data_IF_337748425749
#
_entry.id   IF_337748425749
#
_cell.length_a   1.000
_cell.length_b   1.000
_cell.length_c   1.000
_cell.angle_alpha   90.00
_cell.angle_beta   90.00
_cell.angle_gamma   90.00
#
_symmetry.space_group_name_H-M   'P 1'
#
loop_
_entity.id
_entity.type
_entity.pdbx_description
1 polymer ?
#
# COMPACT_ATOMS: atom_id res chain seq x y z
N UNK A 1 7.16 1.27 -16.07
CA UNK A 1 8.11 0.59 -15.04
C UNK A 1 7.27 -0.05 -14.04
N UNK A 2 7.18 -1.57 -13.94
CA UNK A 2 6.25 -1.68 -12.46
C UNK A 2 7.03 -1.83 -11.31
N UNK A 3 6.64 -0.63 -10.25
CA UNK A 3 6.90 -1.02 -9.16
C UNK A 3 6.25 -1.94 -8.47
N UNK A 4 7.46 -2.52 -7.59
CA UNK A 4 7.41 -4.05 -7.18
C UNK A 4 7.05 -3.72 -5.65
N UNK A 5 5.23 -4.02 -5.08
CA UNK A 5 4.94 -4.08 -3.85
C UNK A 5 5.99 -4.05 -3.22
N UNK A 6 6.86 -5.42 -3.18
CA UNK A 6 7.37 -5.60 -2.40
C UNK A 6 8.91 -5.18 -1.80
N UNK A 7 9.19 -4.49 -2.80
CA UNK A 7 10.47 -3.87 -3.36
C UNK A 7 9.99 -2.62 -2.69
N UNK A 8 9.43 -2.20 -2.84
CA UNK A 8 8.86 -1.03 -2.30
C UNK A 8 8.80 -1.07 -0.85
N UNK A 9 7.80 -1.84 -0.12
CA UNK A 9 7.63 -2.41 0.89
C UNK A 9 9.03 -2.75 2.22
N UNK A 10 9.97 -3.35 0.96
CA UNK A 10 11.40 -3.94 1.74
C UNK A 10 12.49 -2.29 2.14
N UNK A 11 12.18 -1.75 1.08
CA UNK A 11 13.27 -0.47 0.87
C UNK A 11 12.78 1.00 2.11
N UNK A 12 11.20 0.65 2.30
CA UNK A 12 11.01 1.88 2.73
C UNK A 12 10.41 1.69 4.30
N UNK A 13 9.98 0.67 4.22
CA UNK A 13 9.67 -0.42 6.07
C UNK A 13 10.59 -0.95 6.58
N UNK A 14 11.18 -1.90 5.98
CA UNK A 14 11.82 -3.08 6.50
C UNK A 14 12.87 -2.91 6.98
N UNK A 15 13.98 -2.09 6.02
CA UNK A 15 15.03 -1.53 6.02
C UNK A 15 15.27 -0.54 6.34
N UNK A 16 14.00 0.48 6.69
CA UNK A 16 14.45 1.99 7.81
C UNK A 16 14.85 1.55 8.99
N UNK A 17 14.45 0.53 9.72
CA UNK A 17 14.67 0.48 11.27
C UNK A 17 14.83 -0.71 11.32
N UNK A 18 15.88 -1.30 12.31
CA UNK A 18 15.90 -2.38 13.23
C UNK A 18 14.26 -2.73 14.30
N UNK A 19 13.83 -3.92 13.98
CA UNK A 19 12.62 -4.50 14.66
C UNK A 19 12.79 -5.11 15.89
N UNK A 20 12.04 -4.57 16.98
CA UNK A 20 12.77 -5.63 18.18
C UNK A 20 11.90 -7.28 18.40
N UNK A 21 10.20 -6.17 17.82
CA UNK A 21 9.69 -7.92 18.15
C UNK A 21 8.73 -7.88 16.60
N UNK A 22 8.49 -9.12 16.28
CA UNK A 22 7.55 -9.56 15.20
C UNK A 22 6.15 -8.70 15.27
N UNK A 23 5.63 -8.85 16.35
CA UNK A 23 4.43 -7.74 16.81
C UNK A 23 4.67 -6.34 16.60
N UNK A 24 5.40 -5.73 16.87
CA UNK A 24 5.99 -4.46 16.31
C UNK A 24 6.18 -4.01 14.51
N UNK A 25 6.52 -5.20 14.15
CA UNK A 25 6.33 -5.54 12.74
C UNK A 25 5.83 -5.52 11.97
N UNK A 26 4.41 -6.69 12.53
CA UNK A 26 3.16 -6.36 11.94
C UNK A 26 2.64 -5.30 12.37
N UNK A 27 2.77 -4.54 13.12
CA UNK A 27 1.63 -3.35 13.33
C UNK A 27 1.94 -2.58 12.15
N UNK A 28 3.32 -2.80 12.40
CA UNK A 28 3.96 -1.35 11.09
C UNK A 28 3.90 -1.46 9.79
N UNK A 29 3.64 -3.12 9.45
CA UNK A 29 3.28 -3.79 8.32
C UNK A 29 1.67 -3.04 7.66
N UNK A 30 0.91 -3.14 8.79
CA UNK A 30 -0.56 -2.86 8.75
C UNK A 30 -0.62 -1.61 9.06
N UNK A 31 0.40 -1.13 9.33
CA UNK A 31 -0.33 0.52 9.45
C UNK A 31 0.46 0.86 7.86
N UNK A 32 1.99 0.60 7.83
CA UNK A 32 2.19 1.37 6.43
C UNK A 32 0.79 0.66 5.25
N UNK A 33 0.58 -0.21 5.16
CA UNK A 33 -0.50 -0.84 4.28
C UNK A 33 -1.59 0.28 4.35
N UNK A 34 -1.97 0.03 5.28
CA UNK A 34 -3.17 0.58 4.96
C UNK A 34 -3.41 2.57 5.56
N UNK A 35 -2.54 2.92 6.26
CA UNK A 35 -2.54 4.42 6.01
C UNK A 35 -1.61 5.46 5.40
N UNK A 36 -0.68 4.69 4.71
CA UNK A 36 -0.51 4.61 3.49
C UNK A 36 0.19 4.41 1.89
N UNK A 37 0.29 3.37 1.51
CA UNK A 37 0.21 2.43 0.43
C UNK A 37 -0.99 2.59 -0.29
N UNK A 38 -1.93 1.72 0.36
CA UNK A 38 -3.54 1.94 0.24
C UNK A 38 -4.01 3.11 -0.38
N UNK A 39 -4.33 4.11 0.39
CA UNK A 39 -4.65 5.30 0.31
C UNK A 39 -4.19 6.44 -0.42
N UNK A 40 -2.98 6.43 -0.32
CA UNK A 40 -1.95 7.59 -0.42
C UNK A 40 -1.18 7.34 -1.58
N UNK A 41 -0.52 6.39 -1.78
CA UNK A 41 0.99 6.12 -2.62
C UNK A 41 0.12 5.85 -4.17
N UNK A 42 1.20 6.85 -4.56
CA UNK A 42 0.67 7.27 -6.16
C UNK A 42 1.47 6.08 -7.03
N UNK A 43 0.94 5.21 -7.81
CA UNK A 43 1.73 4.86 -8.68
C UNK A 43 1.28 5.10 -10.63
N UNK A 44 3.05 5.27 -10.82
CA UNK A 44 3.07 5.86 -12.29
C UNK A 44 2.08 4.70 -13.34
N UNK A 45 1.99 3.57 -13.03
CA UNK A 45 1.93 2.28 -13.79
C UNK A 45 0.31 2.74 -14.08
N UNK A 46 -0.70 3.04 -12.87
CA UNK A 46 -2.18 3.48 -12.86
C UNK A 46 -2.82 5.12 -12.94
N UNK A 47 -1.80 5.75 -13.56
CA UNK A 47 -2.47 7.17 -13.47
C UNK A 47 -1.80 8.08 -12.43
N UNK A 48 -0.97 7.53 -11.46
CA UNK A 48 -0.42 8.31 -10.57
C UNK A 48 -1.58 8.59 -9.42
N UNK A 49 -2.67 7.20 -9.55
CA UNK A 49 -4.01 7.36 -8.56
C UNK A 49 -3.10 6.49 -7.41
N UNK A 50 -3.73 6.41 -6.63
CA UNK A 50 -3.25 5.61 -5.08
C UNK A 50 -4.50 4.26 -5.44
N UNK A 51 -3.73 2.79 -5.05
CA UNK A 51 -4.71 1.79 -5.02
C UNK A 51 -5.95 1.70 -4.55
N UNK A 52 -6.24 2.39 -3.75
CA UNK A 52 -8.02 2.88 -3.36
C UNK A 52 -8.41 3.64 -4.02
N UNK A 53 -8.07 4.96 -4.73
CA UNK A 53 -9.03 5.65 -5.49
C UNK A 53 -8.95 4.85 -7.10
N UNK A 54 -7.85 4.19 -7.56
CA UNK A 54 -7.83 3.45 -8.32
C UNK A 54 -9.09 2.40 -8.33
N UNK A 55 -9.22 1.52 -7.22
CA UNK A 55 -9.83 0.48 -7.60
C UNK A 55 -11.57 1.18 -7.02
N UNK A 56 -11.54 2.77 -6.43
CA UNK A 56 -13.00 3.21 -6.17
C UNK A 56 -13.14 3.75 -8.06
N UNK A 57 -12.43 4.10 -8.69
CA UNK A 57 -12.71 4.45 -10.02
C UNK A 57 -13.13 3.05 -11.09
N UNK A 58 -12.37 2.16 -10.77
CA UNK A 58 -12.67 0.95 -11.74
C UNK A 58 -13.31 -0.46 -10.96
N UNK A 59 -14.29 -0.31 -9.72
CA UNK A 59 -14.89 -1.25 -9.28
C UNK A 59 -16.12 -0.01 -8.90
N UNK A 60 -17.13 -0.67 -9.68
CA UNK A 60 -18.44 -0.08 -10.34
C UNK A 60 -19.28 -0.11 -8.69
N UNK A 61 -20.46 0.81 -8.24
CA UNK A 61 -20.30 0.69 -6.61
C UNK A 61 -21.28 -0.69 -7.18
N UNK A 62 -21.03 -1.76 -6.36
CA UNK A 62 -22.11 -2.66 -6.36
C UNK A 62 -23.45 -2.44 -6.02
N UNK A 63 -23.89 -2.70 -7.31
CA UNK A 63 -25.80 -2.32 -7.49
C UNK A 63 -26.00 -3.60 -6.45
N UNK A 64 -26.02 -3.45 -5.10
CA UNK A 64 -26.42 -4.48 -4.07
C UNK A 64 -28.27 -4.51 -4.32
N UNK A 65 -28.94 -4.65 -5.02
CA UNK A 65 -30.41 -4.40 -4.82
C UNK A 65 -31.19 -3.94 -4.29
#
# INVERSE_FOLDING_TARGET
MVESFWGTMQLELLDSRTWKTRAELANAIFEWIECWYNPARRHSSIGMLSPADYEAVHTPPDQDH
#
